data_IF_404436318025
#
_entry.id   IF_404436318025
#
_cell.length_a   1.000
_cell.length_b   1.000
_cell.length_c   1.000
_cell.angle_alpha   90.00
_cell.angle_beta   90.00
_cell.angle_gamma   90.00
#
_symmetry.space_group_name_H-M   'P 1'
#
loop_
_entity.id
_entity.type
_entity.pdbx_description
1 polymer ?
#
# COMPACT_ATOMS: atom_id res chain seq x y z
N UNK A 1 -8.97 12.49 -22.12
CA UNK A 1 -9.92 13.15 -21.47
C UNK A 1 -10.86 11.32 -20.81
N UNK A 2 -11.10 10.53 -21.47
CA UNK A 2 -11.19 9.51 -21.55
C UNK A 2 -9.96 8.04 -20.18
N UNK A 3 -9.15 8.29 -20.54
CA UNK A 3 -8.09 7.62 -19.69
C UNK A 3 -8.19 8.23 -18.12
N UNK A 4 -8.32 9.02 -18.03
CA UNK A 4 -8.77 9.61 -16.84
C UNK A 4 -10.06 9.30 -15.86
N UNK A 5 -11.27 9.38 -16.50
CA UNK A 5 -12.65 8.68 -16.21
C UNK A 5 -12.57 7.62 -16.10
N UNK A 6 -11.86 6.84 -16.41
CA UNK A 6 -11.49 5.37 -17.01
C UNK A 6 -10.68 4.79 -15.16
N UNK A 7 -9.86 5.41 -15.16
CA UNK A 7 -9.13 5.35 -14.19
C UNK A 7 -9.55 5.30 -12.52
N UNK A 8 -10.42 6.64 -12.69
CA UNK A 8 -11.25 7.45 -11.46
C UNK A 8 -12.76 6.22 -11.27
N UNK A 9 -13.20 5.50 -12.53
CA UNK A 9 -14.06 4.89 -12.38
C UNK A 9 -13.70 3.48 -11.94
N UNK A 10 -12.91 2.99 -12.12
CA UNK A 10 -11.71 1.74 -11.61
C UNK A 10 -11.32 2.11 -10.12
N UNK A 11 -11.02 2.71 -9.79
CA UNK A 11 -10.96 3.43 -8.20
C UNK A 11 -12.05 3.27 -7.34
N UNK A 12 -13.10 3.65 -8.14
CA UNK A 12 -14.30 3.95 -6.89
C UNK A 12 -15.04 2.79 -6.91
N UNK A 13 -14.69 1.93 -8.34
CA UNK A 13 -15.28 0.28 -8.36
C UNK A 13 -14.86 -0.35 -7.24
N UNK A 14 -13.45 -0.32 -7.18
CA UNK A 14 -12.96 -0.84 -6.64
C UNK A 14 -12.99 -1.14 -4.42
N UNK A 15 -12.71 0.59 -4.46
CA UNK A 15 -13.00 1.01 -3.30
C UNK A 15 -14.17 0.69 -3.19
N UNK A 16 -15.34 0.71 -3.59
CA UNK A 16 -16.76 0.31 -3.18
C UNK A 16 -17.13 -1.38 -3.07
N UNK A 17 -16.11 -2.19 -3.55
CA UNK A 17 -16.33 -3.69 -3.76
C UNK A 17 -15.26 -3.63 -2.04
N UNK A 18 -14.06 -3.48 -1.80
CA UNK A 18 -13.35 -3.72 -0.98
C UNK A 18 -14.65 -3.24 0.61
N UNK A 19 -15.26 -2.51 -0.02
CA UNK A 19 -16.10 -1.29 1.08
C UNK A 19 -17.38 -2.73 1.61
N UNK A 20 -18.07 -2.65 0.39
CA UNK A 20 -19.11 -3.93 0.35
C UNK A 20 -18.98 -5.27 1.25
N UNK A 21 -17.42 -5.80 0.31
CA UNK A 21 -17.19 -7.25 0.60
C UNK A 21 -16.85 -7.26 2.33
N UNK A 22 -15.23 -6.75 2.20
CA UNK A 22 -14.26 -6.85 3.26
C UNK A 22 -15.17 -5.75 4.87
N UNK A 23 -16.10 -4.86 4.55
CA UNK A 23 -16.57 -3.82 5.69
C UNK A 23 -17.75 -4.23 5.89
N UNK A 24 -18.45 -4.25 5.29
CA UNK A 24 -20.25 -4.14 5.22
C UNK A 24 -20.47 -6.10 5.39
N UNK A 25 -20.31 -6.69 4.58
CA UNK A 25 -20.44 -8.43 4.75
C UNK A 25 -19.72 -9.03 5.75
N UNK A 26 -18.60 -8.37 6.07
CA UNK A 26 -18.16 -9.27 7.11
C UNK A 26 -18.50 -8.75 8.49
N UNK A 27 -18.74 -7.39 8.47
CA UNK A 27 -19.68 -6.97 10.01
C UNK A 27 -20.56 -6.78 10.57
N UNK A 28 -21.55 -6.07 9.00
CA UNK A 28 -22.65 -5.60 9.17
C UNK A 28 -24.10 -7.34 8.70
N UNK A 29 -23.73 -7.57 8.30
CA UNK A 29 -24.49 -8.93 7.20
C UNK A 29 -23.66 -9.91 6.48
N UNK A 30 -23.30 -11.09 7.11
CA UNK A 30 -22.75 -12.23 6.77
C UNK A 30 -23.46 -13.00 5.96
N UNK A 31 -24.89 -12.79 6.48
CA UNK A 31 -25.57 -13.75 4.96
C UNK A 31 -26.44 -12.91 3.95
N UNK A 32 -26.20 -11.26 3.73
CA UNK A 32 -26.43 -10.54 2.47
C UNK A 32 -26.41 -10.88 1.21
N UNK A 33 -27.35 -11.01 0.56
CA UNK A 33 -27.60 -11.47 -0.62
C UNK A 33 -27.07 -10.17 -1.86
N UNK A 34 -25.84 -11.20 -2.94
CA UNK A 34 -25.74 -10.19 -3.86
C UNK A 34 -26.29 -8.74 -4.43
N UNK A 35 -27.56 -9.05 -4.35
CA UNK A 35 -28.93 -7.92 -4.96
C UNK A 35 -27.94 -6.60 -4.22
N UNK A 36 -28.05 -6.74 -2.67
CA UNK A 36 -27.84 -5.97 -1.63
C UNK A 36 -26.68 -5.56 -1.84
N UNK A 37 -25.42 -6.90 -1.63
CA UNK A 37 -24.04 -5.93 -2.01
C UNK A 37 -23.87 -5.08 -3.24
N UNK A 38 -23.90 -5.09 -3.80
CA UNK A 38 -24.42 -4.69 -5.32
C UNK A 38 -24.86 -3.23 -5.08
N UNK A 39 -26.03 -2.96 -4.59
CA UNK A 39 -26.70 -1.80 -3.72
C UNK A 39 -25.81 -1.08 -3.07
N UNK A 40 -25.63 -1.60 -1.90
CA UNK A 40 -24.35 -0.99 -0.78
C UNK A 40 -23.01 -0.50 -1.72
N UNK A 41 -22.72 -1.30 -2.75
CA UNK A 41 -21.26 -0.70 -3.39
C UNK A 41 -21.67 0.37 -4.28
N UNK A 42 -22.97 0.61 -5.28
CA UNK A 42 -23.00 1.70 -5.46
C UNK A 42 -23.33 2.65 -5.13
N UNK A 43 -23.86 3.02 -3.88
CA UNK A 43 -24.28 4.14 -2.81
C UNK A 43 -23.22 4.04 -2.38
N UNK A 44 -21.65 3.30 -1.93
CA UNK A 44 -20.14 3.71 -1.55
C UNK A 44 -19.71 4.58 -2.95
N UNK A 45 -19.91 4.17 -3.80
CA UNK A 45 -19.12 4.70 -5.05
C UNK A 45 -19.75 6.23 -5.00
N UNK A 46 -21.21 6.82 -5.18
CA UNK A 46 -21.79 7.76 -5.09
C UNK A 46 -21.27 8.51 -4.08
N UNK A 47 -21.22 8.09 -2.85
CA UNK A 47 -20.47 8.87 -1.58
C UNK A 47 -19.17 9.41 -1.73
N UNK A 48 -18.70 8.11 -2.42
CA UNK A 48 -16.94 8.58 -2.78
C UNK A 48 -16.67 9.31 -3.78
N UNK A 49 -17.64 9.26 -4.68
CA UNK A 49 -17.69 10.55 -5.82
C UNK A 49 -17.99 11.95 -5.34
N UNK A 50 -18.74 11.90 -4.80
CA UNK A 50 -19.36 13.08 -4.02
C UNK A 50 -17.98 14.09 -3.14
N UNK A 51 -17.31 13.37 -2.28
CA UNK A 51 -16.52 13.59 -1.87
C UNK A 51 -15.20 13.79 -2.75
N UNK A 52 -14.89 12.93 -3.36
CA UNK A 52 -14.33 13.61 -4.38
C UNK A 52 -14.07 15.01 -4.70
N UNK A 53 -15.43 15.29 -5.31
CA UNK A 53 -15.47 16.52 -5.79
C UNK A 53 -15.38 17.31 -5.00
N UNK A 54 -15.83 17.70 -3.97
CA UNK A 54 -16.04 18.15 -2.29
C UNK A 54 -14.48 18.67 -2.58
N UNK A 55 -13.33 17.26 -2.20
CA UNK A 55 -12.00 17.63 -1.85
C UNK A 55 -11.69 18.34 -3.00
N UNK A 56 -11.78 17.71 -4.56
CA UNK A 56 -11.01 17.93 -5.25
C UNK A 56 -10.04 19.76 -5.45
N UNK A 57 -11.32 20.82 -5.36
CA UNK A 57 -10.37 22.09 -4.97
C UNK A 57 -9.32 22.65 -4.45
N UNK A 58 -9.67 21.54 -3.13
CA UNK A 58 -8.75 22.11 -1.79
C UNK A 58 -7.38 21.22 -2.08
N UNK A 59 -7.21 20.45 -3.06
CA UNK A 59 -6.02 19.00 -3.57
C UNK A 59 -5.42 20.27 -4.98
N UNK A 60 -6.07 21.09 -5.16
CA UNK A 60 -6.13 21.52 -6.88
C UNK A 60 -4.86 22.65 -6.95
N UNK A 61 -4.99 23.37 -5.70
CA UNK A 61 -3.99 24.58 -5.43
C UNK A 61 -2.47 24.17 -4.17
N UNK A 62 -2.02 22.82 -4.25
CA UNK A 62 -1.10 21.94 -2.99
C UNK A 62 0.07 22.74 -3.79
N UNK A 63 0.51 24.18 -2.64
CA UNK A 63 1.81 24.14 -3.22
C UNK A 63 3.10 23.75 -3.19
N UNK A 64 3.46 22.52 -3.47
CA UNK A 64 4.56 22.18 -4.00
C UNK A 64 4.29 20.79 -4.82
N UNK A 65 3.34 21.30 -5.57
CA UNK A 65 2.26 20.24 -7.05
C UNK A 65 1.59 19.12 -6.43
N UNK A 66 1.03 18.96 -7.20
CA UNK A 66 -0.13 17.98 -6.70
C UNK A 66 0.30 15.99 -6.58
N UNK A 67 1.54 15.81 -7.42
CA UNK A 67 2.25 14.56 -7.44
C UNK A 67 2.76 14.49 -6.04
N UNK A 68 3.82 15.70 -5.59
CA UNK A 68 4.28 15.67 -4.13
C UNK A 68 3.50 15.01 -3.32
N UNK A 69 2.44 15.80 -3.28
CA UNK A 69 1.18 15.66 -2.12
C UNK A 69 0.40 13.87 -2.72
N UNK A 70 0.45 13.64 -3.72
CA UNK A 70 -0.21 12.46 -3.92
C UNK A 70 1.01 11.37 -3.31
N UNK A 71 2.05 11.53 -3.80
CA UNK A 71 2.85 10.75 -3.07
C UNK A 71 2.76 10.56 -1.29
N UNK A 72 3.10 11.85 -1.03
CA UNK A 72 3.39 11.92 0.58
C UNK A 72 2.38 11.03 1.61
N UNK A 73 0.52 11.46 0.62
CA UNK A 73 -0.34 10.59 1.35
C UNK A 73 0.04 9.20 1.19
N UNK A 74 0.29 8.58 -0.36
CA UNK A 74 0.50 7.27 -0.42
C UNK A 74 0.82 6.59 0.55
N UNK A 75 2.12 7.70 0.74
CA UNK A 75 3.19 6.80 2.11
C UNK A 75 2.76 6.67 3.35
N UNK A 76 1.51 7.47 3.50
CA UNK A 76 1.03 6.85 5.39
C UNK A 76 0.75 5.32 5.02
N UNK A 77 -0.27 4.79 4.07
CA UNK A 77 -0.12 3.39 3.91
C UNK A 77 0.58 2.30 3.37
N UNK A 78 1.46 2.96 2.30
CA UNK A 78 2.17 2.02 1.55
C UNK A 78 3.19 1.68 2.39
N UNK A 79 3.82 2.35 3.24
CA UNK A 79 5.27 1.74 3.81
C UNK A 79 4.71 0.42 5.63
N UNK A 80 4.24 1.08 5.71
CA UNK A 80 3.68 -0.06 6.90
C UNK A 80 2.85 -0.80 6.38
N UNK A 81 2.09 -1.20 5.67
CA UNK A 81 1.57 -2.57 4.69
C UNK A 81 2.74 -3.05 4.16
N UNK A 82 3.72 -2.36 2.79
CA UNK A 82 4.46 -3.24 2.23
C UNK A 82 5.50 -3.78 3.61
N UNK A 83 5.85 -2.67 5.13
CA UNK A 83 6.78 -3.55 5.52
C UNK A 83 6.11 -5.05 6.39
N UNK A 84 4.57 -4.56 6.89
CA UNK A 84 4.24 -5.89 7.26
C UNK A 84 3.93 -7.18 6.26
N UNK A 85 3.68 -6.93 4.94
CA UNK A 85 3.94 -7.91 3.93
C UNK A 85 4.77 -8.51 3.89
N UNK A 86 6.36 -7.63 4.03
CA UNK A 86 7.48 -8.45 3.08
C UNK A 86 7.82 -9.11 4.64
N UNK A 87 7.86 -8.61 5.82
CA UNK A 87 7.88 -9.25 7.06
C UNK A 87 7.20 -10.69 7.02
N UNK A 88 5.67 -10.43 6.47
CA UNK A 88 4.94 -12.01 6.54
C UNK A 88 5.38 -13.43 5.37
N UNK A 89 6.25 -12.19 4.16
CA UNK A 89 6.68 -13.09 3.51
C UNK A 89 7.63 -13.37 3.74
N UNK A 90 8.70 -13.17 4.65
CA UNK A 90 10.00 -13.41 4.43
C UNK A 90 10.64 -14.11 6.14
N UNK A 91 9.55 -13.29 6.48
CA UNK A 91 10.04 -13.40 8.31
C UNK A 91 9.23 -14.57 9.05
N UNK A 92 9.75 -15.53 9.17
CA UNK A 92 9.30 -16.71 10.03
C UNK A 92 8.35 -16.66 11.56
N UNK A 93 9.19 -15.03 11.79
CA UNK A 93 9.13 -15.28 13.68
C UNK A 93 8.06 -13.66 13.91
N UNK A 94 7.21 -13.30 13.11
CA UNK A 94 6.64 -11.96 13.25
C UNK A 94 5.05 -12.62 13.64
N UNK A 95 4.28 -12.22 15.11
CA UNK A 95 3.52 -12.59 15.49
C UNK A 95 2.38 -11.20 14.91
N UNK A 96 0.84 -11.78 15.01
CA UNK A 96 0.00 -10.64 14.61
C UNK A 96 -0.35 -9.69 15.20
N UNK A 97 0.43 -9.75 16.65
CA UNK A 97 0.57 -8.49 17.28
C UNK A 97 1.19 -7.66 17.12
N UNK A 98 2.83 -8.39 16.78
CA UNK A 98 3.93 -7.31 16.48
C UNK A 98 3.39 -6.44 15.06
N UNK A 99 2.77 -7.43 13.78
CA UNK A 99 2.13 -6.54 12.92
C UNK A 99 1.15 -5.49 13.02
N UNK A 100 0.31 -5.66 13.92
CA UNK A 100 -0.60 -4.50 14.41
C UNK A 100 -0.18 -3.46 14.89
N UNK A 101 0.97 -3.51 15.79
CA UNK A 101 1.24 -2.63 16.97
C UNK A 101 2.02 -1.70 16.09
N UNK A 102 2.89 -2.33 15.14
CA UNK A 102 3.72 -2.09 14.11
C UNK A 102 3.38 -0.96 13.03
N UNK A 103 2.03 -1.47 12.35
CA UNK A 103 0.76 -0.51 11.68
C UNK A 103 0.63 0.52 12.53
N UNK A 104 0.35 0.44 13.39
CA UNK A 104 -0.10 1.66 14.46
C UNK A 104 1.05 2.78 14.67
N UNK A 105 1.88 1.97 15.29
CA UNK A 105 3.30 2.85 15.37
C UNK A 105 3.70 3.39 13.91
N UNK A 106 3.91 2.89 12.45
CA UNK A 106 4.45 3.44 11.89
C UNK A 106 3.55 4.29 11.11
N UNK A 107 2.61 4.43 10.74
CA UNK A 107 0.79 5.01 10.85
C UNK A 107 1.19 6.44 11.23
N UNK A 108 1.52 6.62 12.76
CA UNK A 108 1.25 7.73 13.91
C UNK A 108 2.81 8.24 13.24
N UNK A 109 3.67 7.70 13.54
CA UNK A 109 5.43 8.37 13.15
C UNK A 109 5.23 9.50 12.01
N UNK A 110 4.60 8.40 10.74
CA UNK A 110 4.56 9.00 9.25
C UNK A 110 3.93 10.11 9.51
N UNK A 111 2.35 10.40 9.85
CA UNK A 111 1.73 11.57 10.16
C UNK A 111 2.07 12.38 11.06
N UNK A 112 2.89 11.87 12.19
CA UNK A 112 3.70 12.85 13.27
C UNK A 112 4.77 13.65 12.91
N UNK A 113 5.65 13.36 11.55
CA UNK A 113 6.71 13.68 10.94
C UNK A 113 6.45 14.30 10.05
N UNK A 114 5.81 13.75 8.98
CA UNK A 114 5.14 14.75 7.62
C UNK A 114 4.16 15.76 8.23
N UNK A 115 3.14 15.69 9.11
CA UNK A 115 2.20 16.44 8.74
C UNK A 115 2.47 17.53 10.19
N UNK A 116 2.94 16.92 11.01
CA UNK A 116 2.90 17.80 12.35
C UNK A 116 4.16 18.84 12.69
N UNK A 117 5.46 18.12 12.55
CA UNK A 117 6.66 18.27 13.20
C UNK A 117 7.02 19.10 12.13
N UNK A 118 6.89 18.56 10.78
CA UNK A 118 7.03 19.31 9.14
C UNK A 118 8.98 18.91 9.57
N UNK A 119 9.53 17.78 9.65
CA UNK A 119 11.08 17.47 9.92
C UNK A 119 11.55 17.90 8.07
N UNK A 120 12.57 18.79 7.97
CA UNK A 120 12.98 19.18 7.16
C UNK A 120 14.10 18.11 6.59
N UNK A 121 13.43 17.10 5.76
CA UNK A 121 13.58 15.58 5.43
C UNK A 121 12.85 15.57 3.93
N UNK A 122 13.16 14.70 3.30
CA UNK A 122 12.29 14.32 2.01
C UNK A 122 11.57 13.19 2.15
N UNK A 123 10.25 13.17 1.91
CA UNK A 123 9.26 12.17 2.27
C UNK A 123 10.30 10.80 2.01
N UNK A 124 11.36 10.64 0.69
CA UNK A 124 11.29 8.62 0.43
C UNK A 124 12.57 8.64 1.80
N UNK A 125 12.98 9.66 2.23
CA UNK A 125 14.19 9.18 3.19
C UNK A 125 13.00 8.74 4.98
N UNK A 126 11.81 9.15 4.91
CA UNK A 126 11.12 9.65 6.00
C UNK A 126 10.65 7.85 5.61
N UNK A 127 10.02 7.27 4.63
CA UNK A 127 9.88 6.21 4.28
C UNK A 127 10.82 5.22 4.57
N UNK A 128 12.37 4.87 4.37
CA UNK A 128 13.09 4.67 4.71
C UNK A 128 12.96 4.14 6.27
N UNK A 129 13.09 5.22 6.92
CA UNK A 129 13.11 5.15 8.33
C UNK A 129 11.96 4.20 8.73
N UNK A 130 10.59 4.85 8.50
CA UNK A 130 9.75 4.25 8.72
C UNK A 130 9.62 2.63 8.36
N UNK A 131 10.39 2.39 7.22
CA UNK A 131 10.05 0.75 7.16
C UNK A 131 10.83 -0.12 8.13
N UNK A 132 12.06 0.72 8.39
CA UNK A 132 13.35 0.39 9.29
C UNK A 132 12.75 0.33 11.17
N UNK A 133 11.73 1.03 11.25
CA UNK A 133 11.58 1.70 12.61
C UNK A 133 9.82 0.75 12.67
N UNK A 134 9.50 0.05 11.27
CA UNK A 134 8.37 -1.25 11.73
C UNK A 134 9.12 -1.92 11.90
N UNK A 135 9.91 -2.94 11.27
CA UNK A 135 10.70 -3.92 11.51
C UNK A 135 11.00 -4.20 12.70
N UNK A 136 11.78 -3.05 13.38
CA UNK A 136 12.13 -3.03 14.60
C UNK A 136 11.12 -3.47 15.53
N UNK A 137 9.94 -2.94 15.53
CA UNK A 137 8.80 -3.18 16.90
C UNK A 137 7.85 -4.34 16.60
N UNK A 138 7.73 -4.83 15.19
CA UNK A 138 7.52 -5.84 15.15
C UNK A 138 8.12 -6.77 15.53
N UNK A 139 9.87 -7.25 15.58
CA UNK A 139 10.70 -8.08 15.88
C UNK A 139 10.64 -7.72 17.19
N UNK A 140 10.27 -6.41 17.96
CA UNK A 140 10.46 -6.26 19.23
C UNK A 140 9.18 -6.56 19.79
N UNK A 141 8.13 -6.36 19.84
CA UNK A 141 6.58 -7.05 19.81
C UNK A 141 6.25 -8.72 20.00
N UNK A 142 6.67 -9.05 18.77
CA UNK A 142 6.62 -10.65 18.52
C UNK A 142 7.55 -11.09 18.82
N UNK A 143 9.07 -10.80 19.82
CA UNK A 143 10.06 -11.12 20.88
C UNK A 143 8.70 -11.76 22.50
N UNK A 144 8.49 -10.23 22.79
CA UNK A 144 7.42 -10.16 23.80
C UNK A 144 6.33 -11.12 23.85
N UNK A 145 5.21 -11.72 22.42
CA UNK A 145 4.36 -12.48 22.08
C UNK A 145 4.46 -12.67 20.59
N UNK A 146 5.38 -14.04 21.12
CA UNK A 146 5.41 -14.51 20.27
C UNK A 146 4.45 -15.11 19.15
N UNK A 147 4.46 -15.71 18.07
CA UNK A 147 3.14 -16.40 17.00
C UNK A 147 2.86 -17.49 17.81
N UNK A 148 1.61 -17.05 18.38
CA UNK A 148 0.89 -18.73 19.04
C UNK A 148 0.43 -19.96 18.04
N UNK A 149 0.39 -19.32 16.36
CA UNK A 149 0.27 -20.70 15.75
C UNK A 149 1.95 -20.66 15.03
N UNK A 150 2.28 -21.85 15.35
CA UNK A 150 3.79 -22.25 14.02
C UNK A 150 3.13 -21.55 12.76
N UNK A 151 3.49 -20.91 12.11
CA UNK A 151 2.92 -21.00 10.16
C UNK A 151 2.49 -22.54 9.99
N UNK A 152 1.21 -22.60 9.82
CA UNK A 152 0.95 -23.78 9.11
C UNK A 152 1.43 -23.99 7.60
N UNK A 153 2.36 -23.88 7.14
CA UNK A 153 2.93 -24.24 5.98
C UNK A 153 2.17 -25.24 5.29
N UNK A 154 1.39 -25.95 5.70
CA UNK A 154 0.63 -27.07 5.52
C UNK A 154 -0.34 -27.09 4.24
N UNK A 155 0.05 -26.88 3.38
CA UNK A 155 -0.16 -26.59 1.30
C UNK A 155 0.18 -24.96 0.93
N UNK A 156 1.09 -24.66 0.87
CA UNK A 156 1.67 -24.28 0.25
C UNK A 156 1.53 -24.94 -1.35
N UNK A 157 0.77 -25.23 -2.05
CA UNK A 157 1.03 -25.89 -3.27
C UNK A 157 1.93 -24.66 -4.08
N UNK A 158 3.06 -25.29 -3.99
CA UNK A 158 4.03 -24.53 -5.26
C UNK A 158 3.44 -24.65 -6.77
N UNK A 159 2.65 -23.84 -6.92
CA UNK A 159 2.57 -23.49 -8.29
C UNK A 159 3.60 -23.46 -8.97
N UNK A 160 4.28 -24.57 -9.68
CA UNK A 160 5.40 -24.91 -10.47
C UNK A 160 5.08 -23.42 -11.08
N UNK A 161 6.10 -22.22 -10.89
CA UNK A 161 6.21 -21.34 -11.49
C UNK A 161 7.47 -21.26 -12.88
N UNK A 162 6.98 -22.03 -13.89
CA UNK A 162 7.97 -22.70 -14.83
C UNK A 162 8.21 -21.15 -15.52
N UNK A 163 9.13 -20.37 -15.43
CA UNK A 163 9.84 -19.36 -16.11
C UNK A 163 9.40 -19.36 -17.29
N UNK A 164 9.24 -18.30 -18.21
CA UNK A 164 9.21 -18.68 -19.63
C UNK A 164 10.53 -18.11 -20.33
N UNK A 165 10.71 -18.76 -21.35
CA UNK A 165 11.92 -18.87 -21.96
C UNK A 165 13.15 -17.53 -21.83
N UNK A 166 12.45 -16.38 -22.45
CA UNK A 166 13.13 -15.07 -22.30
C UNK A 166 13.05 -14.18 -21.15
N UNK A 167 12.58 -14.86 -20.11
CA UNK A 167 12.86 -14.48 -18.23
C UNK A 167 14.17 -13.33 -18.26
N UNK A 168 14.78 -14.16 -18.26
CA UNK A 168 16.49 -13.75 -18.37
C UNK A 168 17.28 -13.03 -19.28
N UNK A 169 16.96 -13.10 -20.56
CA UNK A 169 17.61 -12.20 -21.27
C UNK A 169 16.93 -10.72 -21.46
N UNK A 170 15.20 -10.53 -21.58
CA UNK A 170 14.49 -9.84 -21.27
C UNK A 170 14.97 -8.40 -19.84
N UNK A 171 15.29 -9.47 -18.69
CA UNK A 171 15.81 -8.90 -17.51
C UNK A 171 17.06 -8.50 -17.52
N UNK A 172 18.05 -8.97 -18.19
CA UNK A 172 19.34 -8.17 -18.54
C UNK A 172 19.08 -7.29 -19.33
N UNK A 173 18.55 -7.03 -20.45
CA UNK A 173 18.03 -6.18 -21.50
C UNK A 173 17.73 -4.82 -20.63
N UNK A 174 16.75 -5.49 -20.53
CA UNK A 174 16.08 -4.10 -19.08
C UNK A 174 17.34 -3.21 -18.08
N UNK A 175 17.94 -4.31 -17.06
CA UNK A 175 19.25 -3.32 -16.53
C UNK A 175 19.89 -2.66 -17.20
N UNK A 176 20.44 -3.56 -18.42
CA UNK A 176 21.57 -3.08 -19.57
C UNK A 176 20.78 -1.41 -19.98
N UNK A 177 19.66 -1.47 -20.28
CA UNK A 177 18.67 -0.28 -20.34
C UNK A 177 19.12 0.65 -19.76
N UNK A 178 18.42 0.71 -18.18
CA UNK A 178 18.42 1.35 -17.08
C UNK A 178 19.69 1.91 -16.85
N UNK A 179 20.60 1.22 -16.67
CA UNK A 179 22.12 1.46 -16.68
C UNK A 179 22.43 2.42 -17.35
N UNK A 180 22.22 2.36 -18.38
CA UNK A 180 22.88 3.12 -20.01
C UNK A 180 21.88 4.42 -19.65
N UNK A 181 20.78 4.44 -19.50
CA UNK A 181 20.13 6.35 -18.63
C UNK A 181 20.71 6.77 -18.30
N UNK A 182 21.04 5.99 -16.77
CA UNK A 182 21.45 6.82 -15.90
C UNK A 182 23.16 7.57 -16.45
N UNK A 183 23.69 6.34 -16.73
CA UNK A 183 25.28 6.96 -17.31
C UNK A 183 25.21 8.04 -18.26
N UNK A 184 24.07 7.93 -19.13
CA UNK A 184 24.36 8.90 -20.40
C UNK A 184 23.31 10.31 -19.72
N UNK A 185 22.97 9.87 -19.26
CA UNK A 185 22.03 11.08 -19.00
C UNK A 185 22.89 12.06 -17.49
N UNK A 186 23.50 11.19 -16.84
CA UNK A 186 24.28 11.54 -15.66
C UNK A 186 25.53 12.23 -16.06
N UNK A 187 26.14 11.54 -17.23
CA UNK A 187 27.65 12.45 -18.05
C UNK A 187 26.83 13.55 -19.07
N UNK A 188 25.51 13.85 -18.91
CA UNK A 188 24.89 14.85 -19.92
C UNK A 188 24.75 16.05 -18.84
N UNK A 189 24.64 15.92 -17.77
CA UNK A 189 24.41 17.19 -16.50
C UNK A 189 25.72 17.47 -15.96
#
# INVERSE_FOLDING_TARGET
MGAVLSTFNSVLNSAATIFSIDVFKRHFGKNCSDRKLVKVGKLTSLILAIFAILVAPMVANAPDGLYQLLQQLNGIFFIPIASIMLAGFFLKNISAMGAKVALFVGLTFYILTTFIFKVDIHFVHIWGIEFVLNLIVMFAVSYFYPPTQEMQQDNIVFVEMKTWKYTKPMAIMLCVVTVAIYILLGNAS
#
